data_IF_884640397922
#
_entry.id   IF_884640397922
#
_cell.length_a   1.000
_cell.length_b   1.000
_cell.length_c   1.000
_cell.angle_alpha   90.00
_cell.angle_beta   90.00
_cell.angle_gamma   90.00
#
_symmetry.space_group_name_H-M   'P 1'
#
loop_
_entity.id
_entity.type
_entity.pdbx_description
1 polymer ?
#
# COMPACT_ATOMS: atom_id res chain seq x y z
N UNK A 1 12.41 -40.14 -8.64
CA UNK A 1 13.16 -38.82 -7.68
C UNK A 1 13.25 -37.32 -8.86
N UNK A 2 12.46 -36.57 -8.21
CA UNK A 2 12.77 -35.33 -8.54
C UNK A 2 13.58 -34.64 -8.24
N UNK A 3 15.01 -34.86 -9.39
CA UNK A 3 16.61 -33.72 -8.72
C UNK A 3 15.79 -32.27 -9.01
N UNK A 4 15.71 -32.42 -7.11
CA UNK A 4 15.25 -30.76 -6.73
C UNK A 4 16.27 -29.43 -7.57
N UNK A 5 17.29 -29.69 -8.15
CA UNK A 5 18.31 -28.99 -8.55
C UNK A 5 18.75 -28.66 -10.13
N UNK A 6 17.25 -28.80 -10.75
CA UNK A 6 17.49 -28.85 -12.30
C UNK A 6 15.70 -27.85 -12.40
N UNK A 7 15.87 -26.88 -12.32
CA UNK A 7 14.39 -26.05 -12.53
C UNK A 7 14.54 -25.56 -14.06
N UNK A 8 13.38 -25.38 -14.60
CA UNK A 8 13.99 -24.79 -16.30
C UNK A 8 13.54 -23.56 -15.60
N UNK A 9 14.29 -22.53 -16.62
CA UNK A 9 15.14 -20.94 -16.14
C UNK A 9 13.63 -20.39 -16.86
N UNK A 10 12.52 -21.11 -17.41
CA UNK A 10 11.38 -20.73 -17.18
C UNK A 10 10.84 -20.05 -16.52
N UNK A 11 11.04 -21.25 -15.37
CA UNK A 11 9.86 -21.31 -13.44
C UNK A 11 10.74 -20.43 -13.06
N UNK A 12 11.92 -20.32 -13.24
CA UNK A 12 12.57 -19.08 -11.83
C UNK A 12 12.17 -17.63 -12.81
N UNK A 13 12.26 -17.68 -13.84
CA UNK A 13 11.68 -15.81 -14.23
C UNK A 13 10.45 -15.88 -13.57
N UNK A 14 9.20 -16.51 -13.82
CA UNK A 14 7.75 -16.96 -13.23
C UNK A 14 8.21 -16.26 -11.82
N UNK A 15 8.40 -16.87 -11.37
CA UNK A 15 8.86 -16.99 -9.50
C UNK A 15 9.30 -15.46 -9.37
N UNK A 16 10.60 -15.02 -10.05
CA UNK A 16 11.11 -13.95 -9.66
C UNK A 16 9.97 -12.58 -9.90
N UNK A 17 9.10 -12.93 -11.34
CA UNK A 17 8.37 -11.46 -11.57
C UNK A 17 7.10 -11.67 -10.83
N UNK A 18 6.49 -12.70 -10.16
CA UNK A 18 5.23 -12.83 -9.02
C UNK A 18 6.19 -12.19 -7.57
N UNK A 19 7.12 -12.85 -7.60
CA UNK A 19 8.01 -12.34 -5.84
C UNK A 19 8.25 -10.38 -6.14
N UNK A 20 8.90 -9.53 -7.09
CA UNK A 20 8.92 -8.50 -7.78
C UNK A 20 7.55 -8.02 -7.72
N UNK A 21 6.35 -8.74 -8.58
CA UNK A 21 5.18 -7.44 -8.06
C UNK A 21 4.18 -7.82 -6.82
N UNK A 22 4.52 -8.95 -5.89
CA UNK A 22 4.24 -8.64 -4.98
C UNK A 22 5.04 -7.95 -3.59
N UNK A 23 6.23 -7.46 -3.52
CA UNK A 23 7.01 -6.88 -3.57
C UNK A 23 6.89 -5.41 -3.50
N UNK A 24 6.39 -4.81 -4.82
CA UNK A 24 5.94 -3.61 -5.47
C UNK A 24 4.35 -3.60 -4.36
N UNK A 25 3.46 -4.14 -4.60
CA UNK A 25 2.23 -4.57 -4.21
C UNK A 25 2.32 -3.89 -2.49
N UNK A 26 3.01 -4.77 -1.68
CA UNK A 26 3.36 -4.38 -0.33
C UNK A 26 3.84 -3.35 -0.31
N UNK A 27 4.68 -2.80 -0.56
CA UNK A 27 5.46 -1.51 -0.34
C UNK A 27 4.34 -0.53 -0.84
N UNK A 28 3.51 -0.51 -1.69
CA UNK A 28 2.87 0.65 -2.08
C UNK A 28 1.06 0.62 -2.01
N UNK A 29 0.71 -0.80 -1.45
CA UNK A 29 -0.86 -0.55 -1.19
C UNK A 29 -0.97 -0.29 0.69
N UNK A 30 -0.01 -0.20 1.12
CA UNK A 30 -0.03 0.32 2.85
C UNK A 30 -0.12 1.83 3.02
N UNK A 31 0.56 2.45 1.76
CA UNK A 31 1.16 4.01 1.40
C UNK A 31 -0.58 4.69 1.03
N UNK A 32 -1.86 3.74 0.21
CA UNK A 32 -2.63 4.70 -0.40
C UNK A 32 -4.05 4.36 0.03
N UNK A 33 -4.00 4.52 1.34
CA UNK A 33 -5.76 4.77 2.28
C UNK A 33 -5.99 6.08 2.78
N UNK A 34 -5.49 7.07 2.03
CA UNK A 34 -6.46 8.50 2.18
C UNK A 34 -7.99 8.21 2.49
N UNK A 35 -8.14 7.31 3.05
CA UNK A 35 -10.16 7.06 3.68
C UNK A 35 -10.26 8.06 4.03
N UNK A 36 -11.22 9.10 3.25
CA UNK A 36 -12.50 9.82 3.38
C UNK A 36 -13.25 9.16 4.17
N UNK A 37 -13.48 9.15 5.13
CA UNK A 37 -14.82 7.91 6.55
C UNK A 37 -15.83 9.20 6.24
N UNK A 38 -16.35 9.36 4.80
CA UNK A 38 -17.50 10.06 4.56
C UNK A 38 -16.84 11.87 4.89
N UNK A 39 -15.83 12.01 5.19
CA UNK A 39 -15.57 13.23 4.82
C UNK A 39 -15.22 14.31 3.73
N UNK A 40 -14.99 15.25 3.43
CA UNK A 40 -14.72 15.67 1.80
C UNK A 40 -12.68 15.22 1.91
N UNK A 41 -12.87 15.83 0.65
CA UNK A 41 -11.25 15.43 0.04
C UNK A 41 -10.31 15.83 0.55
N UNK A 42 -10.71 17.14 1.11
CA UNK A 42 -9.44 17.88 2.22
C UNK A 42 -9.50 17.20 3.61
N UNK A 43 -10.02 16.15 3.58
CA UNK A 43 -9.70 15.35 4.95
C UNK A 43 -8.91 14.59 4.53
N UNK A 44 -7.40 14.14 5.62
CA UNK A 44 -6.67 12.59 5.46
C UNK A 44 -6.70 12.30 6.70
N UNK A 45 -7.68 11.18 6.86
CA UNK A 45 -7.51 10.14 8.07
C UNK A 45 -6.79 8.80 7.85
N UNK A 46 -6.20 8.89 9.27
CA UNK A 46 -5.38 7.89 9.73
C UNK A 46 -6.30 6.94 10.87
N UNK A 47 -5.85 5.66 10.31
CA UNK A 47 -6.58 4.32 10.94
C UNK A 47 -5.45 4.34 12.35
N UNK A 48 -6.93 4.04 13.85
CA UNK A 48 -5.77 4.11 14.76
C UNK A 48 -6.13 3.19 15.35
N UNK A 49 -5.04 2.25 16.29
CA UNK A 49 -5.26 0.56 16.64
C UNK A 49 -6.01 0.61 17.57
N UNK A 50 -7.02 1.43 18.34
CA UNK A 50 -7.68 1.88 18.98
C UNK A 50 -8.23 3.09 18.83
N UNK A 51 -9.83 2.78 19.09
CA UNK A 51 -10.30 4.48 19.09
C UNK A 51 -10.49 4.60 17.39
N UNK A 52 -11.09 5.67 17.46
CA UNK A 52 -11.89 6.44 16.34
C UNK A 52 -10.88 6.82 15.28
N UNK A 53 -10.57 6.75 13.84
CA UNK A 53 -9.72 7.07 12.98
C UNK A 53 -9.03 8.33 13.08
N UNK A 54 -8.39 8.88 13.54
CA UNK A 54 -7.72 10.71 13.29
C UNK A 54 -8.40 11.21 12.08
N UNK A 55 -9.03 12.38 11.82
CA UNK A 55 -9.12 13.11 10.89
C UNK A 55 -8.40 14.48 10.69
N UNK A 56 -7.68 14.83 9.96
CA UNK A 56 -6.70 16.78 10.25
C UNK A 56 -7.33 16.99 8.40
N UNK A 57 -7.83 17.90 8.34
CA UNK A 57 -8.09 18.55 7.53
C UNK A 57 -7.01 19.87 7.60
N UNK A 58 -6.01 19.30 6.18
CA UNK A 58 -5.27 20.23 5.91
C UNK A 58 -5.44 21.35 5.25
N UNK A 59 -5.75 22.47 5.66
CA UNK A 59 -5.50 24.23 5.37
C UNK A 59 -4.89 24.53 4.71
N UNK A 60 -4.78 24.68 3.62
CA UNK A 60 -3.34 24.89 2.41
C UNK A 60 -3.06 26.46 3.28
N UNK A 61 -1.83 26.71 3.08
CA UNK A 61 -1.12 28.22 3.77
C UNK A 61 -1.74 28.87 3.40
N UNK A 62 -3.08 29.46 2.42
CA UNK A 62 -3.37 30.52 2.19
C UNK A 62 -4.63 30.41 2.67
N UNK A 63 -5.45 29.48 3.73
CA UNK A 63 -6.83 29.44 4.62
C UNK A 63 -5.99 30.06 5.96
N UNK A 64 -4.57 29.97 6.38
CA UNK A 64 -5.08 30.15 7.50
C UNK A 64 -4.79 31.61 7.72
N UNK A 65 -5.95 32.56 7.81
CA UNK A 65 -5.84 33.91 7.89
C UNK A 65 -6.66 34.17 8.83
#
# INVERSE_FOLDING_TARGET
>A
MFDGTRWPTTSLLIIGIFAAVGLVLLLFLGRRTDTNFGFGPEWQCTPMPKGDPICVKLVGKDGAK
#
